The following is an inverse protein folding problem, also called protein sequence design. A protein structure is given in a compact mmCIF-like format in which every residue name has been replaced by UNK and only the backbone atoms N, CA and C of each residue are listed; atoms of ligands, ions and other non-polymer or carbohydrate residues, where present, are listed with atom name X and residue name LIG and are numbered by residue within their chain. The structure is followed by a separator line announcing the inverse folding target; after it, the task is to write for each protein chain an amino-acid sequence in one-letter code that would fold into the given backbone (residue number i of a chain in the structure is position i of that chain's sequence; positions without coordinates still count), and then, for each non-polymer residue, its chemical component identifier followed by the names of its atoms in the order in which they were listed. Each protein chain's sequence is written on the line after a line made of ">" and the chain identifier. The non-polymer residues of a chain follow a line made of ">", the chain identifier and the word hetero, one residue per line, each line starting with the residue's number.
data_IF_133001526522
#
_entry.id   IF_133001526522
#
_cell.length_a   1.000
_cell.length_b   1.000
_cell.length_c   1.000
_cell.angle_alpha   90.00
_cell.angle_beta   90.00
_cell.angle_gamma   90.00
#
_symmetry.space_group_name_H-M   'P 1'
#
loop_
_entity.id
_entity.type
_entity.pdbx_description
1 polymer ?
#
# COMPACT_ATOMS: atom_id res chain seq x y z
N UNK A 1 -4.41 -24.40 -3.17
CA UNK A 1 -3.48 -22.85 -3.23
C UNK A 1 -4.75 -22.07 -2.42
N UNK A 2 -4.00 -20.60 -2.11
CA UNK A 2 -4.15 -19.61 -1.29
C UNK A 2 -5.59 -19.34 -1.83
N UNK A 3 -6.62 -19.66 -0.69
CA UNK A 3 -8.17 -18.95 -1.19
C UNK A 3 -8.17 -17.27 -1.21
N UNK A 4 -7.93 -16.69 -2.09
CA UNK A 4 -7.86 -15.39 -2.60
C UNK A 4 -8.94 -14.67 -1.40
N UNK A 5 -8.74 -13.46 -0.69
CA UNK A 5 -9.64 -13.19 -0.17
C UNK A 5 -10.67 -12.60 -0.95
N UNK A 6 -12.00 -12.82 -0.89
CA UNK A 6 -12.99 -12.23 -2.01
C UNK A 6 -12.91 -10.25 -1.94
N UNK A 7 -12.70 -9.93 -3.17
CA UNK A 7 -12.77 -8.43 -3.19
C UNK A 7 -14.01 -7.99 -2.20
N UNK A 8 -13.52 -6.98 -1.65
CA UNK A 8 -15.00 -6.34 -1.03
C UNK A 8 -14.95 -5.00 -1.34
N UNK A 9 -16.15 -4.53 -1.85
CA UNK A 9 -16.41 -3.21 -2.76
C UNK A 9 -15.36 -2.29 -1.46
N UNK A 10 -15.09 -0.92 -2.24
CA UNK A 10 -13.52 0.14 -1.85
C UNK A 10 -14.86 0.67 -0.57
N UNK A 11 -15.89 0.90 -0.83
CA UNK A 11 -17.00 1.89 0.25
C UNK A 11 -17.19 0.81 1.40
N UNK A 12 -17.30 -0.31 1.73
CA UNK A 12 -17.16 -1.38 2.82
C UNK A 12 -15.93 -1.97 3.35
N UNK A 13 -14.64 -1.89 2.74
CA UNK A 13 -13.25 -1.68 3.46
C UNK A 13 -12.92 0.16 4.01
N UNK A 14 -13.98 1.02 3.73
CA UNK A 14 -13.78 2.28 4.24
C UNK A 14 -13.83 3.02 3.54
N UNK A 15 -13.25 2.58 2.00
CA UNK A 15 -12.45 3.88 1.15
C UNK A 15 -13.83 4.48 0.30
N UNK A 16 -13.10 5.97 0.33
CA UNK A 16 -14.69 7.04 -0.48
C UNK A 16 -14.25 7.22 -1.94
N UNK A 17 -14.99 7.60 -2.40
CA UNK A 17 -15.06 7.64 -3.70
C UNK A 17 -13.97 9.13 -3.61
N UNK A 18 -12.82 9.58 -4.73
CA UNK A 18 -12.47 10.42 -4.66
C UNK A 18 -11.00 10.28 -4.75
N UNK A 19 -10.40 9.52 -4.90
CA UNK A 19 -8.69 9.00 -5.34
C UNK A 19 -8.36 9.79 -6.17
N UNK A 20 -7.27 10.56 -6.30
CA UNK A 20 -6.92 12.06 -7.12
C UNK A 20 -6.44 11.30 -8.49
N UNK A 21 -5.96 10.22 -8.94
CA UNK A 21 -4.76 10.24 -9.71
C UNK A 21 -5.54 8.24 -10.41
N UNK A 22 -6.58 7.37 -9.70
CA UNK A 22 -6.81 6.34 -9.96
C UNK A 22 -7.64 5.95 -11.38
N UNK A 23 -8.01 7.22 -11.79
CA UNK A 23 -8.79 6.71 -13.48
C UNK A 23 -10.07 5.69 -12.90
N UNK A 24 -10.48 5.02 -13.97
CA UNK A 24 -11.02 3.84 -13.57
C UNK A 24 -11.28 3.18 -12.22
N UNK A 25 -9.73 3.05 -12.14
CA UNK A 25 -9.12 1.92 -11.15
C UNK A 25 -9.34 2.32 -9.59
N UNK A 26 -9.33 3.72 -9.20
CA UNK A 26 -9.10 4.24 -8.37
C UNK A 26 -7.80 4.03 -7.12
N UNK A 27 -6.88 3.56 -7.48
CA UNK A 27 -5.54 3.10 -6.77
C UNK A 27 -4.96 3.91 -6.35
N UNK A 28 -4.88 5.16 -7.01
CA UNK A 28 -3.73 6.23 -6.10
C UNK A 28 -4.10 6.89 -5.20
N UNK A 29 -4.00 6.72 -3.75
CA UNK A 29 -3.85 7.34 -2.69
C UNK A 29 -3.50 6.61 -1.29
N UNK A 30 -3.39 7.35 -0.70
CA UNK A 30 -3.48 6.97 0.83
C UNK A 30 -4.20 7.54 2.28
N UNK A 31 -4.72 6.48 2.96
CA UNK A 31 -5.90 6.86 3.62
C UNK A 31 -5.72 6.02 5.48
N UNK A 32 -5.97 6.13 6.65
CA UNK A 32 -5.89 5.79 7.48
C UNK A 32 -7.33 4.56 7.40
N UNK A 33 -7.21 3.25 7.72
CA UNK A 33 -8.17 2.21 7.66
C UNK A 33 -8.84 2.40 8.91
N UNK A 34 -10.01 2.25 9.26
CA UNK A 34 -10.66 2.03 10.95
C UNK A 34 -11.42 0.09 10.46
N UNK A 35 -10.05 -0.49 10.79
CA UNK A 35 -10.23 -1.71 10.59
C UNK A 35 -8.68 -2.18 11.17
N UNK A 36 -8.82 -3.55 11.74
CA UNK A 36 -7.86 -3.65 12.70
C UNK A 36 -6.84 -4.86 11.89
N UNK A 37 -5.12 -4.86 12.12
CA UNK A 37 -4.71 -5.32 11.38
C UNK A 37 -5.17 -7.12 10.88
N UNK A 38 -5.20 -7.60 11.64
CA UNK A 38 -6.38 -9.30 11.41
C UNK A 38 -7.45 -9.28 10.60
N UNK A 39 -7.76 -7.86 9.51
CA UNK A 39 -9.00 -7.71 8.54
C UNK A 39 -8.12 -7.65 7.15
N UNK A 40 -6.78 -7.11 7.77
CA UNK A 40 -5.78 -6.44 6.35
C UNK A 40 -5.46 -8.00 5.50
N UNK A 41 -5.43 -7.79 4.12
CA UNK A 41 -4.47 -8.86 2.88
C UNK A 41 -3.67 -9.28 3.44
N UNK A 42 -2.59 -8.93 3.83
CA UNK A 42 -1.22 -9.49 4.33
C UNK A 42 -1.14 -9.97 5.52
N UNK A 43 -1.88 -9.58 6.67
CA UNK A 43 -2.02 -10.74 7.69
C UNK A 43 -3.32 -11.75 7.62
N UNK A 44 -4.32 -12.04 6.64
CA UNK A 44 -4.76 -12.81 6.58
C UNK A 44 -3.62 -14.09 5.54
N UNK A 45 -2.98 -13.61 4.66
CA UNK A 45 -1.66 -14.07 4.35
C UNK A 45 -1.06 -14.58 4.93
N UNK A 46 -0.05 -13.80 5.73
CA UNK A 46 0.51 -14.43 6.73
C UNK A 46 -0.14 -15.67 8.07
N UNK A 47 -1.23 -15.14 7.92
CA UNK A 47 -2.01 -16.68 9.26
C UNK A 47 -1.92 -17.80 8.43
N UNK A 48 -2.25 -17.72 6.93
CA UNK A 48 -2.09 -18.81 6.23
C UNK A 48 -0.85 -19.36 6.04
N UNK A 49 0.20 -18.81 5.72
CA UNK A 49 1.28 -19.31 5.71
C UNK A 49 1.98 -20.16 7.31
N UNK A 50 1.52 -19.39 8.10
CA UNK A 50 1.74 -19.64 9.42
C UNK A 50 1.09 -21.49 9.37
N UNK A 51 -0.10 -21.57 8.99
CA UNK A 51 -0.46 -22.47 8.78
C UNK A 51 -0.54 -23.87 7.95
N UNK A 52 0.02 -23.53 6.84
CA UNK A 52 0.65 -23.99 6.46
C UNK A 52 1.93 -24.57 6.84
N UNK A 53 3.10 -24.16 7.46
CA UNK A 53 4.01 -24.53 8.39
C UNK A 53 3.26 -25.49 9.50
N UNK A 54 2.65 -25.01 10.18
CA UNK A 54 2.12 -26.06 11.37
C UNK A 54 1.08 -27.58 10.83
N UNK A 55 0.87 -27.55 9.59
CA UNK A 55 0.56 -29.10 9.18
C UNK A 55 1.77 -29.86 9.14
N UNK A 56 3.27 -29.50 9.76
CA UNK A 56 4.08 -30.05 9.71
C UNK A 56 4.33 -31.34 8.62
N UNK A 57 4.50 -31.48 6.91
CA UNK A 57 4.62 -32.23 6.64
C UNK A 57 5.81 -33.04 6.39
N UNK A 58 5.43 -34.46 5.95
CA UNK A 58 6.33 -35.35 6.26
C UNK A 58 7.71 -35.13 5.31
N UNK A 59 7.58 -33.98 4.11
CA UNK A 59 8.63 -33.69 2.88
C UNK A 59 8.97 -32.34 3.16
N UNK A 60 10.34 -32.16 3.01
CA UNK A 60 10.44 -30.59 2.47
C UNK A 60 9.76 -30.24 2.39
N UNK A 61 9.07 -28.64 2.86
CA UNK A 61 8.75 -27.57 2.42
C UNK A 61 9.23 -26.83 1.52
N UNK A 62 8.83 -25.85 0.56
CA UNK A 62 8.85 -24.81 -0.16
C UNK A 62 7.83 -24.10 0.06
N UNK A 63 7.95 -22.98 0.32
CA UNK A 63 6.58 -21.97 0.68
C UNK A 63 6.66 -20.61 0.17
N UNK A 64 5.94 -19.74 -1.15
CA UNK A 64 5.88 -18.72 -1.29
C UNK A 64 5.16 -17.98 -0.75
N UNK A 65 5.54 -16.79 -0.12
CA UNK A 65 4.74 -15.96 0.57
C UNK A 65 4.77 -14.67 0.10
N UNK A 66 3.58 -14.14 -0.90
CA UNK A 66 3.81 -12.84 -1.18
C UNK A 66 2.53 -11.95 -0.56
N UNK A 67 3.41 -10.93 -0.32
CA UNK A 67 2.91 -9.69 0.40
C UNK A 67 2.44 -8.43 -0.30
N UNK A 68 1.25 -7.73 -0.21
CA UNK A 68 1.19 -6.20 -1.45
C UNK A 68 1.57 -5.74 -0.89
N UNK A 69 1.68 -4.78 0.49
CA UNK A 69 2.52 -3.61 1.09
C UNK A 69 3.91 -3.98 0.72
N UNK A 70 4.22 -2.35 0.14
CA UNK A 70 4.13 -1.56 0.35
C UNK A 70 3.43 -1.13 -0.89
N UNK A 71 3.18 -1.90 -1.90
CA UNK A 71 1.88 -1.41 -2.92
C UNK A 71 0.98 -0.16 -2.96
N UNK A 72 0.75 0.84 -3.67
CA UNK A 72 -0.90 1.86 -3.62
C UNK A 72 -1.65 0.47 -3.70
N UNK A 73 -2.79 1.09 -3.29
CA UNK A 73 -3.03 2.24 -2.10
C UNK A 73 -2.46 2.49 -1.74
N UNK A 74 -1.86 3.26 -0.34
CA UNK A 74 -1.22 2.86 0.65
C UNK A 74 -2.45 3.50 1.52
N UNK A 75 -3.10 1.85 1.92
CA UNK A 75 -3.89 2.23 2.63
C UNK A 75 -4.09 1.32 3.79
N UNK A 76 -3.99 1.72 4.96
CA UNK A 76 -3.17 0.98 5.98
C UNK A 76 -4.32 1.10 7.36
N UNK A 77 -4.22 0.36 8.27
CA UNK A 77 -4.90 0.42 9.93
C UNK A 77 -4.12 1.66 10.46
N UNK A 78 -5.14 2.19 10.88
CA UNK A 78 -4.80 4.15 11.31
C UNK A 78 -3.47 3.73 12.29
N UNK A 79 -3.26 2.72 12.95
CA UNK A 79 -2.39 2.91 13.88
C UNK A 79 -0.87 2.56 13.42
N UNK A 80 -0.98 2.76 12.26
CA UNK A 80 0.34 2.70 11.39
C UNK A 80 0.72 3.93 10.77
N UNK A 81 -0.73 4.67 10.21
CA UNK A 81 -0.53 5.66 9.19
C UNK A 81 -0.54 7.27 10.48
N UNK A 82 -0.77 6.89 12.00
CA UNK A 82 -0.60 7.63 12.90
C UNK A 82 0.66 7.29 13.75
N UNK A 83 1.79 6.30 13.45
CA UNK A 83 2.97 6.01 13.64
C UNK A 83 3.72 7.34 12.90
N UNK A 84 3.29 7.95 12.34
CA UNK A 84 4.16 9.21 11.13
C UNK A 84 3.30 10.32 11.41
N UNK A 85 3.52 11.27 12.42
CA UNK A 85 2.39 11.95 12.30
C UNK A 85 3.08 13.49 11.59
N UNK A 86 1.80 14.29 10.90
CA UNK A 86 1.91 15.37 9.78
C UNK A 86 2.99 15.88 10.62
N UNK A 87 3.97 16.13 9.12
CA UNK A 87 5.14 17.26 9.05
C UNK A 87 6.41 16.49 10.00
N UNK A 88 6.63 15.26 10.94
CA UNK A 88 7.32 14.68 11.25
C UNK A 88 7.81 14.09 9.86
N UNK A 89 7.68 13.67 9.36
CA UNK A 89 7.97 12.51 8.08
C UNK A 89 9.15 13.89 6.71
N UNK A 90 10.18 12.80 6.97
CA UNK A 90 11.05 13.63 6.34
C UNK A 90 11.46 12.95 5.17
N UNK A 91 11.04 13.83 4.09
CA UNK A 91 11.14 13.67 2.43
C UNK A 91 12.23 13.44 1.94
N UNK A 92 12.70 12.19 1.30
CA UNK A 92 14.37 11.77 0.44
C UNK A 92 14.61 13.01 -0.40
N UNK A 93 15.87 13.68 -0.37
CA UNK A 93 16.26 14.52 -0.93
C UNK A 93 16.08 14.19 -2.68
N UNK A 94 15.73 15.00 -3.60
CA UNK A 94 15.77 15.19 -4.89
C UNK A 94 15.70 16.14 -5.90
N UNK A 95 16.66 15.37 -6.82
CA UNK A 95 17.00 16.51 -7.98
C UNK A 95 15.99 17.24 -8.83
N UNK A 96 16.07 18.26 -9.27
CA UNK A 96 15.29 18.96 -10.36
C UNK A 96 15.22 18.38 -11.32
N UNK A 97 16.79 17.72 -11.60
CA UNK A 97 16.89 16.78 -13.23
C UNK A 97 17.26 15.21 -13.29
N UNK A 98 16.89 15.01 -11.83
CA UNK A 98 17.27 13.31 -11.34
C UNK A 98 16.44 12.69 -12.80
N UNK A 99 15.69 12.79 -13.44
CA UNK A 99 15.22 12.36 -14.58
C UNK A 99 15.32 12.24 -16.11
N UNK A 100 16.42 13.51 -16.17
CA UNK A 100 16.84 13.61 -17.57
C UNK A 100 17.44 13.03 -18.11
N UNK A 101 18.04 12.23 -17.42
CA UNK A 101 18.74 10.75 -18.57
C UNK A 101 17.84 9.45 -18.33
N UNK A 102 16.50 9.40 -17.55
CA UNK A 102 15.86 8.19 -17.74
C UNK A 102 14.82 7.97 -18.50
N UNK A 103 14.11 6.88 -19.09
CA UNK A 103 13.09 6.58 -19.87
C UNK A 103 12.30 7.16 -19.53
N UNK A 104 11.18 7.79 -20.32
CA UNK A 104 10.03 8.34 -20.05
C UNK A 104 8.97 7.09 -20.08
N UNK A 105 8.69 6.82 -18.78
CA UNK A 105 7.76 5.82 -18.43
C UNK A 105 6.27 6.10 -18.14
N UNK A 106 5.78 7.65 -18.71
CA UNK A 106 4.41 8.23 -18.58
C UNK A 106 3.61 8.33 -17.87
N UNK A 107 4.28 8.41 -16.29
CA UNK A 107 3.68 8.90 -15.45
C UNK A 107 4.44 9.95 -14.51
N UNK A 108 4.92 10.63 -15.47
CA UNK A 108 5.31 12.08 -14.59
C UNK A 108 4.23 13.42 -14.18
N UNK A 109 2.68 13.08 -14.88
CA UNK A 109 1.54 13.76 -14.06
C UNK A 109 1.45 13.39 -12.77
N UNK A 110 1.53 12.55 -12.40
CA UNK A 110 1.30 11.62 -10.98
C UNK A 110 2.44 12.67 -9.36
N UNK A 111 3.57 12.52 -10.41
CA UNK A 111 4.72 13.04 -9.46
C UNK A 111 4.59 14.57 -9.58
N UNK A 112 3.82 15.70 -10.51
CA UNK A 112 3.87 16.85 -10.71
C UNK A 112 2.45 17.32 -9.60
N UNK A 113 1.46 16.16 -9.55
CA UNK A 113 0.56 16.45 -8.66
C UNK A 113 0.57 16.19 -7.82
N UNK A 114 1.20 15.18 -7.43
CA UNK A 114 1.72 14.77 -5.65
C UNK A 114 2.48 16.14 -5.28
N UNK A 115 3.48 16.87 -6.14
CA UNK A 115 4.32 17.76 -5.51
C UNK A 115 3.59 19.15 -5.82
N UNK A 116 2.69 19.58 -6.67
CA UNK A 116 1.66 20.97 -6.74
C UNK A 116 0.40 20.82 -5.30
N UNK A 117 -0.10 19.44 -5.12
CA UNK A 117 -1.05 19.51 -4.01
C UNK A 117 -0.33 18.54 -2.83
N UNK A 118 0.77 19.01 -2.61
CA UNK A 118 1.92 18.72 -1.26
C UNK A 118 1.63 17.69 -0.55
N UNK A 119 1.02 16.60 -1.24
CA UNK A 119 0.60 15.12 -1.18
C UNK A 119 1.48 14.22 -0.36
N UNK A 120 3.15 14.35 -0.92
CA UNK A 120 4.76 13.61 -0.26
C UNK A 120 4.32 13.24 1.59
N UNK A 121 3.88 14.33 1.91
CA UNK A 121 3.89 14.06 3.48
C UNK A 121 2.71 13.10 3.82
N UNK A 122 1.87 13.15 3.29
CA UNK A 122 0.91 12.47 3.64
C UNK A 122 0.71 11.02 3.13
N UNK A 123 0.88 11.06 2.10
CA UNK A 123 1.45 9.70 1.17
C UNK A 123 2.39 8.62 1.90
N UNK A 124 3.76 9.23 2.09
CA UNK A 124 4.89 8.96 2.97
C UNK A 124 4.07 7.84 4.36
N UNK A 125 3.37 8.47 5.23
CA UNK A 125 3.03 8.06 6.50
C UNK A 125 2.14 6.79 6.00
N UNK A 126 1.39 6.43 4.81
CA UNK A 126 1.54 5.38 4.34
C UNK A 126 1.76 4.43 4.30
N UNK A 127 3.15 4.37 3.14
CA UNK A 127 4.30 4.33 2.95
C UNK A 127 5.33 3.35 4.18
N UNK A 128 5.25 4.28 4.73
CA UNK A 128 6.16 4.04 5.83
C UNK A 128 5.49 3.26 7.07
#
# INVERSE_FOLDING_TARGET
>A
DWPRPRLVPDNQAGLGPGRPLGGHSQLFGAAPLDLPDGKTGDHLVVDWAIDQMKRNPSKPLFLAVGLFRPHIPWEVPRKWFDAYPPGEVKLPEHRPDDLSDAHDHGRWHWHKWVTENRQWGHFMRGYL
#
